data_IF_176511328634
#
_entry.id   IF_176511328634
#
_cell.length_a   1.000
_cell.length_b   1.000
_cell.length_c   1.000
_cell.angle_alpha   90.00
_cell.angle_beta   90.00
_cell.angle_gamma   90.00
#
_symmetry.space_group_name_H-M   'P 1'
#
loop_
_entity.id
_entity.type
_entity.pdbx_description
1 polymer ?
#
# COMPACT_ATOMS: atom_id res chain seq x y z
N UNK A 1 18.58 -1.73 -16.68
CA UNK A 1 17.26 -1.63 -17.15
C UNK A 1 16.73 -2.34 -16.07
N UNK A 2 15.33 -2.27 -15.85
CA UNK A 2 14.68 -2.93 -14.77
C UNK A 2 13.95 -3.99 -14.99
N UNK A 3 14.29 -4.95 -14.51
CA UNK A 3 13.64 -6.33 -14.56
C UNK A 3 12.31 -6.66 -14.26
N UNK A 4 11.71 -5.90 -13.50
CA UNK A 4 10.91 -6.59 -12.34
C UNK A 4 9.94 -5.01 -11.76
N UNK A 5 9.03 -4.72 -11.30
CA UNK A 5 8.55 -4.25 -10.71
C UNK A 5 7.52 -4.20 -9.45
N UNK A 6 7.75 -4.29 -8.30
CA UNK A 6 7.08 -4.37 -6.94
C UNK A 6 6.04 -2.79 -6.67
N UNK A 7 4.65 -2.84 -6.52
CA UNK A 7 3.85 -1.30 -5.97
C UNK A 7 3.73 -1.94 -4.60
N UNK A 8 3.82 -0.67 -3.94
CA UNK A 8 2.10 -0.81 -2.66
C UNK A 8 0.92 -0.65 -3.09
N UNK A 9 0.18 -1.04 -1.96
CA UNK A 9 -0.90 -0.85 -2.57
C UNK A 9 -1.62 0.73 -1.99
N UNK A 10 -1.85 0.52 -0.75
CA UNK A 10 -2.51 1.65 -0.29
C UNK A 10 -1.81 2.80 -0.32
N UNK A 11 -2.90 3.73 -1.43
CA UNK A 11 -1.52 5.24 -1.56
C UNK A 11 -0.90 5.20 -2.61
N UNK A 12 -0.35 3.98 -3.20
CA UNK A 12 0.05 3.91 -5.13
C UNK A 12 -0.76 3.29 -6.21
N UNK A 13 -1.35 1.87 -5.76
CA UNK A 13 -2.14 1.21 -7.00
C UNK A 13 -3.62 1.54 -6.63
N UNK A 14 -3.98 1.98 -5.29
CA UNK A 14 -5.47 1.78 -4.89
C UNK A 14 -5.40 3.21 -4.06
N UNK A 15 -6.45 3.94 -4.43
CA UNK A 15 -7.31 5.07 -3.64
C UNK A 15 -7.96 4.07 -2.22
N UNK A 16 -7.61 3.69 -1.04
CA UNK A 16 -8.17 2.85 0.20
C UNK A 16 -8.43 3.75 1.21
N UNK A 17 -8.09 4.82 1.19
CA UNK A 17 -8.42 5.98 2.17
C UNK A 17 -10.21 6.29 2.49
N UNK A 18 -10.88 6.13 1.94
CA UNK A 18 -12.06 6.01 2.31
C UNK A 18 -13.21 5.09 2.78
N UNK A 19 -12.34 3.49 2.20
CA UNK A 19 -12.66 2.85 3.13
C UNK A 19 -12.15 2.02 4.09
N UNK A 20 -10.52 2.22 4.30
CA UNK A 20 -9.92 2.07 5.79
C UNK A 20 -10.64 3.87 6.88
N UNK A 21 -11.08 4.38 6.33
CA UNK A 21 -11.77 5.12 7.47
C UNK A 21 -13.10 4.85 7.46
N UNK A 22 -13.83 4.52 6.57
CA UNK A 22 -15.37 4.34 6.67
C UNK A 22 -15.54 2.56 7.78
N UNK A 23 -14.11 1.82 7.61
CA UNK A 23 -14.95 0.63 8.31
C UNK A 23 -14.09 1.44 9.55
N UNK A 24 -12.48 1.86 9.86
CA UNK A 24 -12.65 2.31 11.36
C UNK A 24 -13.48 2.98 11.65
N UNK A 25 -14.29 3.86 11.46
CA UNK A 25 -15.39 4.50 12.09
C UNK A 25 -16.52 3.88 12.40
N UNK A 26 -16.52 2.96 11.56
CA UNK A 26 -17.73 1.80 11.92
C UNK A 26 -17.24 1.55 13.24
N UNK A 27 -15.76 0.69 13.43
CA UNK A 27 -15.71 -0.11 14.49
C UNK A 27 -15.36 0.73 15.99
N UNK A 28 -15.06 2.26 15.69
CA UNK A 28 -15.45 3.06 16.84
C UNK A 28 -16.46 3.53 17.07
N UNK A 29 -17.45 3.92 16.05
CA UNK A 29 -19.03 3.36 16.39
C UNK A 29 -19.43 2.20 17.48
N UNK A 30 -19.27 1.21 17.15
CA UNK A 30 -19.39 -0.22 18.02
C UNK A 30 -18.87 0.24 18.78
N UNK A 31 -17.90 0.64 19.49
CA UNK A 31 -16.87 0.32 20.83
C UNK A 31 -17.74 2.03 21.57
N UNK A 32 -18.45 3.06 20.43
CA UNK A 32 -18.90 3.98 21.85
C UNK A 32 -17.84 4.94 21.43
N UNK A 33 -16.94 5.18 20.33
CA UNK A 33 -16.09 6.30 20.55
C UNK A 33 -16.83 7.25 19.29
N UNK A 34 -16.07 8.28 19.27
CA UNK A 34 -16.12 9.55 18.22
C UNK A 34 -15.47 8.95 16.79
N UNK A 35 -16.14 9.50 15.63
CA UNK A 35 -15.66 9.04 14.72
C UNK A 35 -14.94 10.18 14.11
N UNK A 36 -13.75 9.80 13.53
CA UNK A 36 -12.71 10.70 13.31
C UNK A 36 -12.90 11.54 11.61
N UNK A 37 -12.47 12.53 11.00
CA UNK A 37 -12.73 12.90 9.92
C UNK A 37 -11.71 11.83 8.83
N UNK A 38 -12.12 11.50 7.43
CA UNK A 38 -11.53 10.96 7.02
C UNK A 38 -10.36 10.81 6.25
N UNK A 39 -10.22 12.41 5.98
CA UNK A 39 -8.97 12.74 5.69
C UNK A 39 -7.84 12.86 6.51
N UNK A 40 -7.87 12.47 8.16
CA UNK A 40 -7.30 12.63 8.84
C UNK A 40 -6.67 11.33 9.12
N UNK A 41 -7.16 10.17 8.24
CA UNK A 41 -7.00 8.50 8.09
C UNK A 41 -5.55 8.88 7.44
N UNK A 42 -5.13 9.72 6.46
CA UNK A 42 -3.97 9.57 5.70
C UNK A 42 -2.65 9.96 6.48
N UNK A 43 -2.67 10.26 7.69
CA UNK A 43 -1.87 10.38 9.29
C UNK A 43 -1.44 9.17 9.85
N UNK A 44 -2.64 8.37 9.65
CA UNK A 44 -3.11 6.73 10.28
C UNK A 44 -2.95 5.86 9.63
N UNK A 45 -2.83 5.74 8.59
CA UNK A 45 -2.41 3.99 7.94
C UNK A 45 -0.47 4.46 7.39
N UNK A 46 -0.85 3.23 6.89
CA UNK A 46 0.61 2.78 6.30
C UNK A 46 1.44 1.98 7.31
N UNK A 47 1.42 1.71 8.35
CA UNK A 47 2.10 1.39 9.37
C UNK A 47 1.53 0.03 9.94
N UNK A 48 0.58 -0.59 9.25
CA UNK A 48 -0.34 -1.93 9.57
C UNK A 48 -1.29 -1.44 10.70
N UNK A 49 -2.08 -2.18 11.11
CA UNK A 49 -3.57 -2.28 11.42
C UNK A 49 -3.99 -1.76 12.95
N UNK A 50 -2.75 -2.50 13.83
CA UNK A 50 -1.94 -1.93 15.29
C UNK A 50 -1.58 -0.46 15.05
N UNK A 51 -1.29 -0.19 14.66
CA UNK A 51 -0.19 1.49 14.56
C UNK A 51 -1.63 2.62 14.37
N UNK A 52 -2.53 1.63 13.78
CA UNK A 52 -3.70 2.35 12.95
C UNK A 52 -5.00 2.86 14.34
N UNK A 53 -5.22 1.34 14.91
CA UNK A 53 -5.72 1.43 16.15
C UNK A 53 -5.43 2.41 17.12
N UNK A 54 -3.95 2.43 17.51
CA UNK A 54 -3.51 3.12 18.37
C UNK A 54 -3.49 4.24 18.30
N UNK A 55 -3.31 4.97 16.98
CA UNK A 55 -3.88 6.21 16.69
C UNK A 55 -5.01 7.21 16.33
N UNK A 56 -6.03 5.77 16.27
CA UNK A 56 -7.21 6.23 16.41
C UNK A 56 -7.60 6.31 17.93
N UNK A 57 -7.37 5.66 18.90
CA UNK A 57 -7.98 5.47 20.42
C UNK A 57 -6.98 6.82 21.04
N UNK A 58 -6.10 7.26 20.77
CA UNK A 58 -5.00 8.57 21.12
C UNK A 58 -5.99 9.85 20.64
N UNK A 59 -6.99 9.68 19.42
CA UNK A 59 -7.48 10.66 19.41
C UNK A 59 -9.10 11.09 19.86
N UNK A 60 -9.32 9.92 20.07
CA UNK A 60 -10.99 9.49 20.63
C UNK A 60 -10.79 9.34 21.81
N UNK A 61 -10.14 8.54 22.53
CA UNK A 61 -10.04 8.13 23.86
C UNK A 61 -9.18 8.77 24.97
N UNK A 62 -8.29 9.69 24.34
CA UNK A 62 -6.87 9.70 24.90
C UNK A 62 -6.08 8.98 25.70
N UNK A 63 -7.15 8.38 27.23
CA UNK A 63 -6.30 7.34 28.04
C UNK A 63 -6.80 6.18 27.43
N UNK A 64 -6.16 4.67 26.80
CA UNK A 64 -6.84 3.31 26.58
C UNK A 64 -5.52 2.46 26.80
N UNK A 65 -6.15 1.21 27.29
CA UNK A 65 -5.27 -0.38 27.65
C UNK A 65 -4.76 -0.83 25.81
N UNK A 66 -3.97 -1.74 26.02
CA UNK A 66 -3.78 -2.86 25.26
C UNK A 66 -4.77 -3.46 24.78
N UNK A 67 -5.52 -3.95 25.80
CA UNK A 67 -7.19 -4.50 25.52
C UNK A 67 -8.16 -3.86 24.62
N UNK A 68 -8.21 -2.64 24.64
CA UNK A 68 -9.05 -1.64 24.06
C UNK A 68 -8.54 -1.56 22.52
N UNK A 69 -7.03 -1.73 22.36
CA UNK A 69 -6.61 -1.72 21.21
C UNK A 69 -6.98 -3.00 19.72
N UNK A 70 -6.49 -4.04 21.02
CA UNK A 70 -7.13 -5.49 20.46
C UNK A 70 -8.47 -5.56 20.35
N UNK A 71 -9.41 -5.33 20.94
CA UNK A 71 -11.08 -4.82 20.93
C UNK A 71 -11.28 -4.81 19.88
N UNK A 72 -10.90 -2.91 19.65
CA UNK A 72 -10.82 -2.50 18.28
C UNK A 72 -10.61 -3.00 16.63
N UNK A 73 -9.28 -3.57 16.94
CA UNK A 73 -8.74 -4.23 15.77
C UNK A 73 -9.78 -5.29 15.61
N UNK A 74 -10.01 -6.21 16.85
CA UNK A 74 -11.05 -7.58 16.30
C UNK A 74 -12.45 -6.64 15.26
N UNK A 75 -12.82 -5.95 15.82
CA UNK A 75 -14.11 -5.14 15.38
C UNK A 75 -13.88 -4.53 13.65
N UNK A 76 -12.60 -4.34 13.82
CA UNK A 76 -12.08 -3.50 12.42
C UNK A 76 -11.61 -4.54 11.64
N UNK A 77 -10.83 -5.51 11.69
CA UNK A 77 -11.07 -6.92 11.43
C UNK A 77 -12.17 -7.07 10.08
N UNK A 78 -12.89 -7.50 11.24
CA UNK A 78 -14.27 -8.63 11.17
C UNK A 78 -14.94 -7.61 10.02
N UNK A 79 -14.92 -6.49 10.62
CA UNK A 79 -15.87 -5.38 9.20
C UNK A 79 -15.17 -5.35 7.60
N UNK A 80 -13.89 -5.23 8.16
CA UNK A 80 -13.22 -5.02 6.87
C UNK A 80 -13.06 -6.13 6.20
N UNK A 81 -12.73 -7.43 6.17
CA UNK A 81 -12.75 -8.62 5.61
C UNK A 81 -14.19 -9.04 5.32
N UNK A 82 -15.13 -8.84 5.98
CA UNK A 82 -15.93 -8.91 5.02
C UNK A 82 -16.94 -7.97 3.67
N UNK A 83 -16.35 -7.37 3.45
CA UNK A 83 -16.19 -6.36 2.27
C UNK A 83 -15.11 -5.42 1.92
N UNK A 84 -13.76 -5.82 1.58
CA UNK A 84 -12.71 -5.56 1.42
C UNK A 84 -12.81 -4.58 0.39
N UNK A 85 -13.65 -4.70 -0.54
CA UNK A 85 -13.60 -3.82 -1.72
C UNK A 85 -14.28 -2.36 -1.51
N UNK A 86 -15.07 -2.29 -0.76
CA UNK A 86 -16.05 -1.19 -0.58
C UNK A 86 -15.18 0.23 -0.62
N UNK A 87 -15.85 0.94 -1.54
CA UNK A 87 -15.01 2.38 -1.51
C UNK A 87 -13.63 2.34 -1.49
N UNK A 88 -13.13 1.39 -2.62
CA UNK A 88 -11.91 0.94 -2.79
C UNK A 88 -11.68 1.46 -4.65
N UNK A 89 -10.94 2.13 -5.32
CA UNK A 89 -10.70 2.81 -6.73
C UNK A 89 -9.40 2.55 -6.90
N UNK A 90 -8.88 2.22 -8.07
CA UNK A 90 -7.83 2.50 -8.61
C UNK A 90 -7.47 4.24 -8.56
N UNK A 91 -6.26 4.51 -8.51
CA UNK A 91 -5.48 5.89 -9.18
C UNK A 91 -5.92 6.39 -10.49
N UNK A 92 -5.53 7.33 -11.04
CA UNK A 92 -5.58 7.65 -12.28
C UNK A 92 -4.34 7.02 -13.08
N UNK A 93 -4.55 6.11 -14.29
CA UNK A 93 -3.02 5.46 -14.79
C UNK A 93 -2.45 4.84 -14.09
N UNK A 94 -2.87 4.05 -13.22
CA UNK A 94 -2.21 2.59 -12.98
C UNK A 94 -2.96 1.50 -13.62
N UNK A 95 -4.21 1.60 -13.73
CA UNK A 95 -4.78 0.93 -14.58
C UNK A 95 -3.67 0.44 -16.35
N UNK A 96 -3.81 1.62 -16.49
CA UNK A 96 -2.98 1.61 -17.79
C UNK A 96 -1.48 1.69 -17.56
N UNK A 97 -0.57 1.79 -16.43
CA UNK A 97 0.66 1.53 -16.44
C UNK A 97 0.89 -0.25 -16.53
N UNK A 98 0.08 -0.70 -15.42
CA UNK A 98 -0.11 -1.79 -15.45
C UNK A 98 -0.22 -3.04 -16.54
N UNK A 99 -1.36 -2.25 -17.48
CA UNK A 99 -1.53 -3.00 -18.71
C UNK A 99 -0.01 -2.71 -19.77
N UNK A 100 0.48 -1.55 -19.92
CA UNK A 100 1.86 -1.25 -20.09
C UNK A 100 3.05 -2.30 -19.92
N UNK A 101 3.23 -2.66 -18.53
CA UNK A 101 4.04 -3.55 -17.73
C UNK A 101 3.73 -5.14 -18.62
N UNK A 102 2.75 -5.58 -18.44
CA UNK A 102 2.28 -6.48 -19.21
C UNK A 102 2.88 -6.81 -20.35
N UNK A 103 2.40 -5.75 -21.49
CA UNK A 103 2.39 -6.07 -23.03
C UNK A 103 4.01 -6.10 -23.01
N UNK A 104 4.88 -4.96 -22.30
CA UNK A 104 6.41 -5.00 -22.52
C UNK A 104 7.18 -6.37 -21.71
N UNK A 105 6.25 -7.76 -21.45
CA UNK A 105 6.77 -8.36 -20.21
C UNK A 105 7.69 -7.90 -19.04
N UNK A 106 7.05 -6.77 -18.37
CA UNK A 106 8.07 -6.69 -17.22
C UNK A 106 7.21 -7.48 -16.01
N UNK A 107 7.41 -7.91 -15.35
CA UNK A 107 6.65 -8.86 -14.26
C UNK A 107 6.25 -7.89 -13.24
N UNK A 108 5.61 -7.63 -12.71
CA UNK A 108 4.75 -7.05 -12.13
C UNK A 108 4.51 -7.67 -10.23
N UNK A 109 4.75 -6.96 -8.89
CA UNK A 109 4.23 -7.69 -7.15
C UNK A 109 3.62 -6.22 -7.16
N UNK A 110 2.68 -7.19 -6.31
CA UNK A 110 1.73 -6.47 -5.05
C UNK A 110 2.82 -6.82 -3.80
N UNK A 111 3.20 -5.75 -2.82
CA UNK A 111 3.61 -5.73 -1.54
C UNK A 111 2.85 -4.71 -0.41
N UNK A 112 2.47 -4.94 0.54
CA UNK A 112 1.63 -4.56 1.32
C UNK A 112 1.31 -4.61 2.69
N UNK A 113 1.45 -3.87 3.42
CA UNK A 113 1.32 -4.05 5.10
C UNK A 113 -0.11 -4.66 5.53
N UNK A 114 -1.05 -4.28 4.46
CA UNK A 114 -2.52 -4.49 4.84
C UNK A 114 -2.72 -6.32 4.74
N UNK A 115 -3.70 -6.95 5.58
CA UNK A 115 -3.86 -8.63 5.50
C UNK A 115 -3.54 -8.95 4.31
N UNK A 116 -3.04 -10.10 4.06
CA UNK A 116 -2.89 -10.61 2.73
C UNK A 116 -3.78 -10.96 1.72
N UNK A 117 -4.57 -11.59 2.54
CA UNK A 117 -6.46 -11.86 1.90
C UNK A 117 -7.00 -10.48 1.76
N UNK A 118 -7.22 -9.74 2.15
CA UNK A 118 -7.82 -7.97 1.76
C UNK A 118 -6.80 -7.56 0.90
N UNK A 119 -5.32 -7.86 0.49
CA UNK A 119 -4.66 -7.17 -0.74
C UNK A 119 -5.15 -8.05 -2.22
N UNK A 120 -5.61 -8.93 -1.76
CA UNK A 120 -5.72 -9.92 -2.76
C UNK A 120 -6.89 -9.63 -3.45
N UNK A 121 -7.99 -10.20 -3.04
CA UNK A 121 -9.56 -9.36 -2.83
C UNK A 121 -9.31 -8.25 -3.29
N UNK A 122 -8.68 -7.32 -3.15
CA UNK A 122 -8.51 -5.58 -3.85
C UNK A 122 -8.07 -5.79 -5.04
N UNK A 123 -6.56 -6.27 -5.26
CA UNK A 123 -5.99 -6.43 -6.12
C UNK A 123 -7.02 -7.10 -7.39
N UNK A 124 -7.57 -8.19 -7.12
CA UNK A 124 -8.67 -9.09 -7.84
C UNK A 124 -9.75 -8.59 -8.54
N UNK A 125 -10.38 -7.46 -8.01
CA UNK A 125 -11.39 -6.86 -7.96
C UNK A 125 -10.76 -5.57 -9.03
N UNK A 126 -9.66 -5.02 -8.73
CA UNK A 126 -9.23 -3.63 -9.70
C UNK A 126 -8.35 -3.83 -10.32
N UNK A 127 -7.70 -5.33 -10.87
CA UNK A 127 -7.04 -5.82 -11.84
C UNK A 127 -7.40 -6.77 -12.47
N UNK A 128 -7.04 -7.02 -13.34
CA UNK A 128 -7.19 -8.41 -14.50
C UNK A 128 -6.14 -9.17 -14.01
N UNK A 129 -6.70 -10.56 -14.01
CA UNK A 129 -6.45 -11.80 -13.02
C UNK A 129 -4.96 -11.82 -13.45
N UNK A 130 -4.14 -11.45 -14.43
CA UNK A 130 -2.58 -11.46 -14.76
C UNK A 130 -2.24 -10.69 -14.64
N UNK A 131 -2.73 -9.12 -13.92
CA UNK A 131 -1.70 -8.73 -13.77
C UNK A 131 -0.71 -8.42 -13.11
N UNK A 132 -0.12 -9.31 -12.08
CA UNK A 132 0.48 -9.62 -11.16
C UNK A 132 0.73 -10.69 -10.59
N UNK A 133 2.20 -11.29 -11.43
CA UNK A 133 2.70 -12.24 -11.18
C UNK A 133 2.77 -12.81 -9.34
N UNK A 134 2.85 -11.87 -8.46
CA UNK A 134 2.82 -12.45 -7.29
C UNK A 134 1.71 -11.44 -6.65
N UNK A 135 1.38 -11.35 -5.25
CA UNK A 135 0.31 -10.31 -4.36
C UNK A 135 0.85 -10.65 -3.33
N UNK A 136 1.63 -9.81 -2.43
CA UNK A 136 1.85 -10.20 -1.17
C UNK A 136 1.51 -8.84 0.05
N UNK A 137 0.60 -9.52 1.09
CA UNK A 137 -0.23 -8.60 2.20
C UNK A 137 0.76 -9.25 3.57
N UNK A 138 0.64 -8.55 4.82
CA UNK A 138 1.04 -8.83 5.48
C UNK A 138 0.52 -10.14 5.65
N UNK A 139 1.70 -11.34 6.26
CA UNK A 139 1.42 -12.94 6.41
C UNK A 139 2.41 -13.24 7.60
N UNK A 140 1.84 -14.44 8.74
CA UNK A 140 2.70 -14.76 9.76
C UNK A 140 4.11 -15.06 9.25
N UNK A 141 4.87 -14.73 10.37
CA UNK A 141 6.73 -14.94 10.17
C UNK A 141 7.44 -14.39 9.39
N UNK A 142 6.74 -12.86 8.43
CA UNK A 142 7.29 -12.27 7.65
C UNK A 142 7.29 -10.92 7.95
N UNK A 143 8.41 -10.43 8.10
CA UNK A 143 8.49 -8.99 8.92
C UNK A 143 7.63 -7.45 8.03
N UNK A 144 7.22 -6.85 8.30
CA UNK A 144 6.08 -5.98 8.18
C UNK A 144 7.40 -4.55 7.19
N UNK A 145 6.97 -4.30 6.32
CA UNK A 145 7.69 -3.14 5.52
C UNK A 145 7.99 -1.93 6.73
N UNK A 146 9.01 -0.87 6.95
CA UNK A 146 9.93 -0.83 6.43
C UNK A 146 10.74 -1.97 6.09
N UNK A 147 10.77 -3.29 7.03
CA UNK A 147 12.42 -4.28 6.63
C UNK A 147 11.88 -4.93 5.00
N UNK A 148 13.21 -4.84 4.60
CA UNK A 148 12.90 -5.70 2.78
C UNK A 148 12.65 -6.94 3.02
N UNK A 149 12.76 -7.93 4.01
CA UNK A 149 12.37 -9.31 3.40
C UNK A 149 11.32 -9.14 2.84
N UNK A 150 9.91 -8.93 2.91
CA UNK A 150 9.17 -9.24 2.13
C UNK A 150 9.08 -8.76 0.31
N UNK A 151 10.66 -7.98 0.07
CA UNK A 151 10.91 -7.40 -1.09
C UNK A 151 11.47 -7.92 -1.65
N UNK A 152 12.50 -9.03 -0.63
CA UNK A 152 13.42 -9.90 -1.42
C UNK A 152 13.24 -11.63 -1.47
N UNK A 153 12.13 -11.85 -0.96
CA UNK A 153 11.30 -12.57 -0.78
C UNK A 153 10.33 -12.89 -2.57
N UNK A 154 9.86 -11.82 -2.83
CA UNK A 154 9.29 -11.44 -3.99
C UNK A 154 10.19 -11.52 -5.36
N UNK A 155 11.65 -10.88 -4.63
CA UNK A 155 13.02 -10.58 -5.77
C UNK A 155 13.11 -12.01 -6.08
N UNK A 156 13.51 -12.89 -5.11
CA UNK A 156 13.95 -14.31 -5.10
C UNK A 156 12.52 -15.38 -6.06
N UNK A 157 11.96 -14.95 -6.18
CA UNK A 157 10.37 -15.30 -6.53
C UNK A 157 10.26 -14.64 -8.15
N UNK A 158 10.38 -13.87 -8.44
CA UNK A 158 10.77 -13.11 -9.84
C UNK A 158 11.88 -13.46 -10.26
N UNK A 159 12.84 -14.16 -9.47
CA UNK A 159 13.95 -14.32 -10.58
C UNK A 159 15.18 -13.22 -10.67
N UNK A 160 14.96 -11.90 -9.96
CA UNK A 160 15.45 -10.63 -9.92
C UNK A 160 15.74 -9.96 -9.13
N UNK A 161 17.29 -9.81 -9.71
CA UNK A 161 18.41 -9.45 -8.48
C UNK A 161 17.72 -8.00 -8.17
N UNK A 162 17.46 -7.55 -6.78
CA UNK A 162 16.91 -6.67 -6.01
C UNK A 162 17.33 -5.20 -6.55
N UNK A 163 18.63 -5.33 -6.84
CA UNK A 163 18.94 -4.08 -7.70
C UNK A 163 18.86 -4.03 -9.07
N UNK A 164 17.54 -5.03 -9.77
CA UNK A 164 16.88 -4.30 -11.05
C UNK A 164 15.62 -4.59 -10.81
N UNK A 165 14.78 -4.53 -9.37
CA UNK A 165 13.55 -3.90 -9.30
C UNK A 165 13.10 -2.68 -8.76
N UNK A 166 12.65 -1.90 -9.79
CA UNK A 166 12.04 -0.67 -9.46
C UNK A 166 10.70 -0.99 -8.50
N UNK A 167 10.93 -0.54 -6.67
CA UNK A 167 9.72 -0.10 -6.14
C UNK A 167 9.42 0.81 -6.05
N UNK A 168 7.60 0.83 -5.96
CA UNK A 168 7.07 2.07 -6.36
C UNK A 168 5.89 1.84 -5.24
N UNK A 169 6.01 3.04 -4.34
CA UNK A 169 5.19 3.37 -3.47
C UNK A 169 5.17 4.93 -2.79
N UNK A 170 4.12 4.99 -1.48
CA UNK A 170 3.78 6.82 -1.49
C UNK A 170 5.34 6.93 -0.36
N UNK A 171 5.80 7.94 -1.50
CA UNK A 171 6.72 8.80 -0.68
C UNK A 171 6.60 9.48 0.44
N UNK A 172 5.16 9.69 1.21
CA UNK A 172 5.11 10.37 2.19
C UNK A 172 5.17 9.56 3.38
N UNK A 173 5.26 8.29 3.00
CA UNK A 173 5.19 7.31 4.55
C UNK A 173 6.27 6.61 4.62
N UNK A 174 7.10 6.87 3.76
CA UNK A 174 8.76 6.38 4.18
C UNK A 174 10.20 7.17 3.41
N UNK A 175 11.09 6.93 4.28
CA UNK A 175 12.17 7.37 3.82
C UNK A 175 12.37 6.23 3.49
N UNK A 176 12.98 6.57 1.38
CA UNK A 176 13.86 6.04 0.56
C UNK A 176 13.68 4.63 0.56
N UNK A 177 12.87 5.17 -0.84
CA UNK A 177 13.30 3.70 -1.66
C UNK A 177 13.03 4.80 -3.50
N UNK A 178 14.31 4.89 -4.07
CA UNK A 178 14.64 5.41 -5.30
C UNK A 178 13.63 5.01 -6.33
N UNK A 179 12.83 5.94 -6.73
CA UNK A 179 12.04 6.06 -8.06
C UNK A 179 12.58 6.23 -9.42
N UNK A 180 12.73 5.60 -10.01
CA UNK A 180 13.26 6.05 -11.21
C UNK A 180 12.66 4.63 -12.57
N UNK A 181 11.79 5.77 -13.15
CA UNK A 181 10.84 5.29 -14.16
C UNK A 181 11.64 5.26 -15.63
N UNK A 182 11.38 4.09 -16.53
CA UNK A 182 12.36 5.02 -17.53
C UNK A 182 11.67 5.67 -18.11
N UNK A 183 12.36 6.90 -19.54
CA UNK A 183 11.74 7.85 -20.34
C UNK A 183 10.64 7.55 -20.71
N UNK A 184 10.02 6.35 -21.83
CA UNK A 184 9.18 5.93 -22.18
C UNK A 184 8.19 5.62 -21.11
N UNK A 185 8.05 5.14 -20.16
CA UNK A 185 7.28 4.95 -18.94
C UNK A 185 6.95 6.86 -18.57
N UNK A 186 7.71 7.30 -18.62
CA UNK A 186 7.54 8.55 -18.05
C UNK A 186 6.09 9.61 -19.01
N UNK A 187 5.93 9.49 -20.11
CA UNK A 187 5.32 10.06 -20.91
C UNK A 187 3.88 9.56 -20.59
N UNK A 188 3.83 8.16 -20.39
CA UNK A 188 2.54 7.26 -20.33
C UNK A 188 1.78 8.22 -18.65
N UNK A 189 2.57 7.76 -18.13
CA UNK A 189 2.28 8.01 -16.67
C UNK A 189 1.86 9.98 -16.45
N UNK A 190 2.48 10.91 -17.00
CA UNK A 190 2.50 11.92 -16.99
C UNK A 190 1.35 13.08 -17.99
N UNK A 191 0.83 12.03 -19.10
CA UNK A 191 -0.19 12.86 -19.94
C UNK A 191 -1.54 12.87 -19.53
N UNK A 192 -1.75 12.36 -18.66
CA UNK A 192 -3.57 12.25 -17.41
C UNK A 192 -3.76 13.39 -16.79
N UNK A 193 -4.10 14.70 -17.25
CA UNK A 193 -4.58 15.51 -16.48
C UNK A 193 -5.04 15.06 -14.72
N UNK A 194 -4.07 15.45 -13.94
CA UNK A 194 -5.05 15.05 -12.68
C UNK A 194 -3.57 14.27 -12.01
N UNK A 195 -2.51 13.92 -12.48
CA UNK A 195 -1.40 13.12 -11.58
C UNK A 195 -1.45 13.99 -10.46
N UNK A 196 -1.14 13.75 -9.30
CA UNK A 196 -0.48 13.87 -8.24
C UNK A 196 1.03 14.17 -8.49
N UNK A 197 1.24 15.45 -7.82
CA UNK A 197 3.02 16.02 -8.13
C UNK A 197 4.08 14.87 -7.61
N UNK A 198 4.46 14.00 -8.62
CA UNK A 198 5.63 13.29 -8.16
C UNK A 198 7.28 13.93 -8.52
N UNK A 199 7.64 14.22 -7.08
CA UNK A 199 8.94 15.15 -7.55
C UNK A 199 10.28 13.94 -7.42
N UNK A 200 11.04 13.84 -8.51
CA UNK A 200 12.26 13.33 -8.13
C UNK A 200 13.03 14.42 -7.24
N UNK A 201 13.65 13.48 -6.00
CA UNK A 201 14.64 13.37 -5.59
C UNK A 201 15.75 12.47 -6.11
N UNK A 202 16.34 13.22 -6.53
CA UNK A 202 17.95 12.47 -7.00
C UNK A 202 18.74 12.35 -5.40
N UNK A 203 18.95 11.35 -4.87
CA UNK A 203 20.23 10.59 -4.01
C UNK A 203 21.23 11.07 -4.65
N UNK A 204 21.80 12.10 -4.44
CA UNK A 204 23.78 11.65 -4.68
C UNK A 204 24.32 10.27 -4.23
N UNK A 205 24.88 9.87 -4.14
CA UNK A 205 25.44 8.64 -3.92
C UNK A 205 27.05 9.24 -3.11
N UNK A 206 26.34 8.55 -2.01
CA UNK A 206 27.96 8.84 -0.84
C UNK A 206 28.50 7.44 -1.02
N UNK A 207 30.02 7.48 -1.13
CA UNK A 207 30.71 6.20 -1.62
C UNK A 207 31.05 5.81 -0.52
N UNK A 208 31.99 4.84 -0.73
CA UNK A 208 32.13 3.73 0.37
C UNK A 208 32.57 4.19 1.73
N UNK A 209 32.22 3.41 2.73
CA UNK A 209 32.86 3.23 4.19
C UNK A 209 32.38 2.04 4.32
#
# INVERSE_FOLDING_TARGET
>A
MYQACIFDLDGTLADTLASIGGFANQALNVLGYPAIPIEEYRFLVGNGADVLMRGMLRRTAGNYTEEDVQRLRAVYDGLYEADPVRDVQNYPGMPELVAALRREQVPAAVLSNKPHNVVCAIVEALFPRESFRLCYGQRAGVARKPDPEGALLIAEELKAPPTHILYIGDVYKRQAYTLYLPPAMQEAVFSGAGAPCFRQHRVRGHGPF
#
